data_IF_734791320119
#
_entry.id   IF_734791320119
#
_cell.length_a   1.000
_cell.length_b   1.000
_cell.length_c   1.000
_cell.angle_alpha   90.00
_cell.angle_beta   90.00
_cell.angle_gamma   90.00
#
_symmetry.space_group_name_H-M   'P 1'
#
loop_
_entity.id
_entity.type
_entity.pdbx_description
1 polymer ?
#
# COMPACT_ATOMS: atom_id res chain seq x y z
N UNK A 1 10.64 -7.63 -7.36
CA UNK A 1 9.33 -7.36 -7.03
C UNK A 1 9.26 -7.69 -5.79
N UNK A 2 8.81 -6.73 -4.69
CA UNK A 2 8.37 -6.51 -3.81
C UNK A 2 7.04 -6.45 -3.03
N UNK A 3 5.98 -7.74 -2.97
CA UNK A 3 5.06 -7.86 -2.85
C UNK A 3 4.70 -8.25 -1.12
N UNK A 4 3.33 -7.86 -0.79
CA UNK A 4 2.47 -7.77 0.80
C UNK A 4 1.43 -8.65 0.83
N UNK A 5 0.95 -9.05 2.07
CA UNK A 5 -0.37 -9.83 1.95
C UNK A 5 -1.15 -8.50 2.78
N UNK A 6 -1.65 -8.20 2.44
CA UNK A 6 -2.98 -6.84 3.55
C UNK A 6 -3.56 -7.60 4.22
N UNK A 7 -3.95 -8.99 4.58
CA UNK A 7 -4.26 -9.94 5.41
C UNK A 7 -3.48 -9.83 6.97
N UNK A 8 -2.21 -9.77 6.46
CA UNK A 8 -1.24 -10.53 7.23
C UNK A 8 -1.35 -8.92 8.05
N UNK A 9 -0.77 -7.64 7.35
CA UNK A 9 -0.95 -6.60 8.01
C UNK A 9 -1.54 -5.75 8.39
N UNK A 10 -2.76 -6.46 7.95
CA UNK A 10 -4.27 -6.18 9.12
C UNK A 10 -4.15 -7.29 10.62
N UNK A 11 -3.95 -8.50 10.29
CA UNK A 11 -3.67 -9.29 11.52
C UNK A 11 -2.33 -8.28 12.25
N UNK A 12 -1.32 -8.19 12.06
CA UNK A 12 -0.37 -7.25 12.35
C UNK A 12 -0.89 -6.19 13.60
N UNK A 13 -1.57 -5.23 12.79
CA UNK A 13 -2.03 -4.03 13.46
C UNK A 13 -2.75 -4.51 14.36
N UNK A 14 -3.79 -5.59 14.43
CA UNK A 14 -4.91 -5.95 15.39
C UNK A 14 -3.96 -6.30 16.63
N UNK A 15 -2.96 -7.02 16.47
CA UNK A 15 -2.00 -8.16 17.35
C UNK A 15 -1.49 -6.61 18.13
N UNK A 16 -0.90 -5.82 17.42
CA UNK A 16 0.13 -4.61 18.12
C UNK A 16 -1.14 -3.92 19.01
N UNK A 17 -2.07 -3.35 18.26
CA UNK A 17 -3.07 -2.58 19.17
C UNK A 17 -3.94 -3.18 20.35
N UNK A 18 -4.08 -4.63 20.63
CA UNK A 18 -4.12 -5.34 21.68
C UNK A 18 -3.32 -5.43 22.51
N UNK A 19 -2.14 -5.76 22.05
CA UNK A 19 -0.83 -5.78 23.04
C UNK A 19 -0.70 -4.41 23.98
N UNK A 20 -1.00 -3.06 23.18
CA UNK A 20 -0.68 -1.53 23.41
C UNK A 20 -1.73 -1.31 24.32
N UNK A 21 -3.21 -1.40 24.41
CA UNK A 21 -3.79 -1.69 24.88
C UNK A 21 -3.88 -2.27 26.59
N UNK A 22 -3.37 -3.69 26.13
CA UNK A 22 -3.01 -4.38 27.79
C UNK A 22 -1.96 -3.78 28.37
N UNK A 23 -1.04 -3.26 27.79
CA UNK A 23 0.07 -2.78 28.31
C UNK A 23 0.06 -1.79 28.68
N UNK A 24 -1.28 -0.97 28.25
CA UNK A 24 -1.78 0.38 29.19
C UNK A 24 -1.95 0.17 30.45
N UNK A 25 -3.00 -1.30 30.14
CA UNK A 25 -3.82 -1.36 31.66
C UNK A 25 -5.03 -0.67 31.73
N UNK A 26 -5.44 -0.35 30.70
CA UNK A 26 -6.72 0.73 30.45
C UNK A 26 -8.25 -0.31 29.85
N UNK A 27 -9.29 0.04 29.94
CA UNK A 27 -10.14 -0.39 29.35
C UNK A 27 -9.92 -0.07 27.69
N UNK A 28 -10.83 -1.02 27.01
CA UNK A 28 -10.68 -0.55 25.46
C UNK A 28 -12.29 0.93 25.00
N UNK A 29 -13.14 0.77 26.47
CA UNK A 29 -13.70 1.99 26.16
C UNK A 29 -13.12 3.17 26.83
N UNK A 30 -11.79 2.99 27.10
CA UNK A 30 -11.60 4.53 27.40
C UNK A 30 -10.62 4.96 26.21
N UNK A 31 -10.40 4.44 24.91
CA UNK A 31 -10.01 4.28 23.86
C UNK A 31 -10.79 5.45 23.06
N UNK A 32 -10.70 6.99 22.89
CA UNK A 32 -11.89 7.44 22.38
C UNK A 32 -11.14 7.87 20.67
N UNK A 33 -10.68 7.45 20.61
CA UNK A 33 -9.81 7.51 19.13
C UNK A 33 -8.70 6.67 18.26
N UNK A 34 -8.59 6.36 17.11
CA UNK A 34 -7.50 5.92 16.45
C UNK A 34 -7.34 6.27 14.75
N UNK A 35 -6.18 6.46 14.82
CA UNK A 35 -5.23 7.24 14.18
C UNK A 35 -4.79 5.86 12.34
N UNK A 36 -4.64 6.04 11.64
CA UNK A 36 -3.35 5.02 11.19
C UNK A 36 -2.69 5.57 9.75
N UNK A 37 -1.61 5.43 10.33
CA UNK A 37 -0.49 5.45 9.19
C UNK A 37 0.14 4.50 8.62
N UNK A 38 0.29 4.55 7.07
CA UNK A 38 1.03 3.17 6.44
C UNK A 38 1.96 3.81 5.12
N UNK A 39 2.56 2.98 4.85
CA UNK A 39 3.84 3.18 3.49
C UNK A 39 2.76 3.45 2.84
N UNK A 40 3.11 4.45 1.49
CA UNK A 40 1.70 4.65 0.25
C UNK A 40 2.43 3.46 -0.58
N UNK A 41 2.15 2.57 -0.11
CA UNK A 41 1.80 0.83 -1.28
C UNK A 41 0.87 0.77 -1.33
N UNK A 42 0.30 0.24 -2.26
CA UNK A 42 -1.08 -0.01 -3.19
C UNK A 42 -1.21 -1.31 -2.79
N UNK A 43 -2.69 -1.50 -2.50
CA UNK A 43 -3.64 -2.62 -2.01
C UNK A 43 -4.35 -2.76 -3.64
N UNK A 44 -4.46 -3.93 -4.32
CA UNK A 44 -5.30 -4.51 -5.37
C UNK A 44 -6.69 -4.99 -4.68
N UNK A 45 -7.36 -5.25 -5.08
CA UNK A 45 -9.34 -6.01 -4.94
C UNK A 45 -9.57 -5.85 -6.05
N UNK A 46 -10.29 -6.40 -6.04
CA UNK A 46 -11.57 -7.48 -7.11
C UNK A 46 -13.25 -6.99 -6.58
N UNK A 47 -14.16 -6.90 -7.06
CA UNK A 47 -15.35 -6.13 -7.32
C UNK A 47 -15.85 -6.83 -6.17
N UNK A 48 -15.85 -7.71 -5.39
CA UNK A 48 -16.65 -8.18 -4.20
C UNK A 48 -15.20 -8.45 -3.13
N UNK A 49 -14.19 -7.25 -3.38
CA UNK A 49 -13.25 -7.03 -2.18
C UNK A 49 -12.32 -7.99 -2.16
N UNK A 50 -12.47 -9.24 -2.56
CA UNK A 50 -11.70 -10.38 -2.59
C UNK A 50 -10.22 -9.89 -2.99
N UNK A 51 -9.09 -10.99 -2.20
CA UNK A 51 -7.68 -10.33 -2.87
C UNK A 51 -7.52 -10.93 -4.51
N UNK A 52 -7.12 -9.71 -5.30
CA UNK A 52 -6.66 -10.12 -6.16
C UNK A 52 -5.09 -10.08 -6.69
N UNK A 53 -4.77 -10.85 -7.20
CA UNK A 53 -3.01 -11.36 -6.62
C UNK A 53 -2.13 -10.03 -7.65
N UNK A 54 -1.53 -9.22 -7.32
CA UNK A 54 -0.60 -8.52 -7.98
C UNK A 54 0.91 -9.21 -8.35
N UNK A 55 0.91 -10.62 -7.91
CA UNK A 55 2.19 -10.93 -7.76
C UNK A 55 2.58 -11.73 -9.36
N UNK A 56 3.92 -11.62 -9.90
CA UNK A 56 3.89 -12.22 -11.20
C UNK A 56 4.17 -13.86 -11.36
N UNK A 57 4.35 -14.24 -9.95
CA UNK A 57 3.94 -15.41 -9.50
C UNK A 57 2.61 -16.35 -9.79
N UNK A 58 1.35 -15.28 -9.56
CA UNK A 58 -0.10 -15.91 -9.36
C UNK A 58 -0.53 -16.28 -8.69
N UNK A 59 0.22 -16.07 -7.85
CA UNK A 59 -0.38 -16.11 -6.48
C UNK A 59 -1.03 -15.48 -5.15
N UNK A 60 -2.37 -15.71 -5.52
CA UNK A 60 -3.59 -14.69 -4.74
C UNK A 60 -3.35 -14.76 -3.66
N UNK A 61 -2.72 -14.50 -2.88
CA UNK A 61 -2.38 -14.31 -1.51
C UNK A 61 -1.74 -12.59 -1.48
N UNK A 62 -0.72 -12.59 -2.42
CA UNK A 62 -0.07 -11.03 -2.98
C UNK A 62 -0.74 -10.23 -3.60
N UNK A 63 -1.44 -9.43 -2.72
CA UNK A 63 -2.46 -8.42 -3.03
C UNK A 63 -2.26 -7.00 -3.08
N UNK A 64 -0.83 -6.93 -2.50
CA UNK A 64 -0.21 -5.44 -2.51
C UNK A 64 1.33 -4.97 -3.11
N UNK A 65 1.97 -4.46 -3.94
CA UNK A 65 2.60 -3.77 -4.04
C UNK A 65 3.32 -2.57 -3.68
N UNK A 66 4.42 -2.85 -3.11
CA UNK A 66 5.33 -2.60 -1.68
C UNK A 66 5.86 -1.01 -2.26
N UNK A 67 5.73 0.04 -1.96
CA UNK A 67 6.54 1.28 -2.26
C UNK A 67 7.38 1.05 -2.97
N UNK A 68 8.55 0.28 -2.09
CA UNK A 68 9.80 0.60 -3.10
C UNK A 68 9.76 -0.22 -4.36
N UNK A 69 9.13 -0.96 -4.26
CA UNK A 69 8.97 -1.78 -5.80
C UNK A 69 8.91 -0.64 -6.92
N UNK A 70 10.07 -1.37 -7.70
CA UNK A 70 10.30 -0.66 -8.51
C UNK A 70 10.14 -1.38 -10.27
N UNK A 71 9.50 -2.09 -10.20
CA UNK A 71 8.38 -2.92 -11.48
C UNK A 71 8.70 -2.00 -12.58
N UNK A 72 7.56 -0.65 -12.19
CA UNK A 72 7.01 0.20 -12.75
C UNK A 72 7.84 1.48 -13.50
N UNK A 73 9.42 1.06 -13.78
CA UNK A 73 10.22 1.70 -14.08
C UNK A 73 9.78 2.54 -15.73
N UNK A 74 9.32 1.55 -16.57
CA UNK A 74 9.03 1.77 -17.71
C UNK A 74 7.62 2.56 -17.88
N UNK A 75 7.13 2.10 -17.37
CA UNK A 75 5.57 3.11 -17.16
C UNK A 75 5.97 4.56 -16.59
N UNK A 76 7.21 4.78 -15.75
CA UNK A 76 7.39 5.66 -14.84
C UNK A 76 8.06 6.80 -16.31
N UNK A 77 8.97 5.88 -16.73
CA UNK A 77 9.59 7.14 -17.82
C UNK A 77 8.78 7.31 -19.07
N UNK A 78 7.26 6.40 -19.74
CA UNK A 78 6.19 6.84 -20.29
C UNK A 78 5.11 8.05 -19.74
N UNK A 79 5.07 7.84 -18.42
CA UNK A 79 4.27 8.88 -17.93
C UNK A 79 4.88 10.35 -17.89
N UNK A 80 6.63 9.82 -17.87
CA UNK A 80 7.41 11.22 -17.44
C UNK A 80 7.51 11.93 -18.54
N UNK A 81 7.58 11.15 -19.84
CA UNK A 81 7.93 11.69 -21.22
C UNK A 81 6.58 12.84 -21.76
N UNK A 82 4.55 12.32 -21.20
CA UNK A 82 3.94 12.74 -21.81
C UNK A 82 3.98 14.35 -21.24
N UNK A 83 4.65 14.81 -20.40
CA UNK A 83 4.50 16.19 -20.39
C UNK A 83 3.11 16.80 -19.57
N UNK A 84 2.51 15.69 -18.78
CA UNK A 84 0.90 16.12 -18.24
C UNK A 84 0.90 17.36 -17.55
N UNK A 85 0.99 18.28 -17.16
CA UNK A 85 0.43 19.10 -16.23
C UNK A 85 0.51 18.95 -15.04
N UNK A 86 0.04 17.79 -14.58
CA UNK A 86 -0.01 16.79 -13.44
C UNK A 86 1.44 16.85 -12.62
N UNK A 87 2.71 16.94 -13.88
CA UNK A 87 3.30 16.73 -13.10
C UNK A 87 4.38 17.40 -12.98
N UNK A 88 4.07 19.22 -12.67
CA UNK A 88 4.23 20.19 -12.06
C UNK A 88 3.94 20.16 -10.63
N UNK A 89 3.22 18.99 -9.93
CA UNK A 89 2.86 19.11 -8.64
C UNK A 89 4.31 18.05 -7.85
N UNK A 90 4.62 17.56 -8.93
CA UNK A 90 5.92 16.26 -8.37
C UNK A 90 7.16 16.82 -8.80
N UNK A 91 7.59 17.89 -9.44
CA UNK A 91 8.91 18.45 -9.61
C UNK A 91 9.12 17.54 -11.10
N UNK A 92 8.12 17.32 -12.11
CA UNK A 92 8.25 17.36 -13.55
C UNK A 92 8.66 15.49 -13.59
N UNK A 93 8.84 14.80 -13.26
CA UNK A 93 9.50 13.39 -12.99
C UNK A 93 8.85 12.62 -12.17
N UNK A 94 7.57 11.71 -12.86
CA UNK A 94 7.20 10.42 -12.10
C UNK A 94 8.16 9.33 -11.67
N UNK A 95 7.86 8.90 -10.33
CA UNK A 95 8.68 8.24 -9.55
C UNK A 95 8.15 6.56 -10.14
N UNK A 96 8.82 5.42 -10.10
CA UNK A 96 8.02 4.50 -10.27
C UNK A 96 7.70 3.90 -8.52
N UNK A 97 7.70 4.31 -8.34
CA UNK A 97 7.24 4.34 -6.27
C UNK A 97 5.85 4.64 -6.10
N UNK A 98 5.08 5.68 -7.26
CA UNK A 98 4.20 6.39 -6.93
C UNK A 98 2.68 5.24 -7.69
N UNK A 99 1.85 5.63 -7.31
CA UNK A 99 0.78 4.59 -7.55
C UNK A 99 0.46 4.71 -8.99
N UNK A 100 0.00 5.84 -10.01
CA UNK A 100 0.23 5.87 -11.64
C UNK A 100 0.78 5.18 -12.37
N UNK A 101 2.06 4.68 -12.27
CA UNK A 101 2.84 3.71 -13.05
C UNK A 101 2.37 2.65 -12.17
N UNK A 102 2.34 2.07 -11.47
CA UNK A 102 1.97 0.68 -10.92
C UNK A 102 0.39 0.30 -11.40
N UNK A 103 -0.05 1.13 -12.15
CA UNK A 103 -1.53 0.51 -12.71
C UNK A 103 -1.49 0.24 -14.18
#
# INVERSE_FOLDING_TARGET
TADQISRESCSAVCKAVRAAVAKAGIAADDVVGISFDATCSLVVRGRDSEQLSVSVTGEKRWDTIVWLDHRAIAEADECTASGHAVLDYIGGVMSPEMATPKL
#
